data_IF_239412898638
#
_entry.id   IF_239412898638
#
_cell.length_a   1.000
_cell.length_b   1.000
_cell.length_c   1.000
_cell.angle_alpha   90.00
_cell.angle_beta   90.00
_cell.angle_gamma   90.00
#
_symmetry.space_group_name_H-M   'P 1'
#
loop_
_entity.id
_entity.type
_entity.pdbx_description
1 polymer ?
#
# COMPACT_ATOMS: atom_id res chain seq x y z
N UNK A 1 -4.21 -3.12 -7.08
CA UNK A 1 -5.78 -3.97 -6.38
C UNK A 1 -6.85 -3.65 -7.75
N UNK A 2 -6.60 -2.43 -8.93
CA UNK A 2 -7.31 -1.98 -9.38
C UNK A 2 -7.12 -3.34 -11.09
N UNK A 3 -6.07 -3.29 -11.49
CA UNK A 3 -5.54 -4.26 -12.74
C UNK A 3 -6.48 -5.33 -12.86
N UNK A 4 -6.28 -6.68 -11.80
CA UNK A 4 -7.38 -7.63 -11.79
C UNK A 4 -8.73 -7.26 -12.12
N UNK A 5 -9.35 -6.24 -11.97
CA UNK A 5 -10.72 -6.16 -11.96
C UNK A 5 -10.77 -5.14 -13.41
N UNK A 6 -9.96 -5.36 -14.67
CA UNK A 6 -10.63 -5.23 -15.65
C UNK A 6 -10.27 -6.12 -17.06
N UNK A 7 -10.16 -7.07 -16.52
CA UNK A 7 -10.33 -7.77 -17.55
C UNK A 7 -11.07 -9.22 -17.32
N UNK A 8 -11.78 -8.96 -15.96
CA UNK A 8 -12.66 -9.93 -15.42
C UNK A 8 -14.02 -9.42 -16.11
N UNK A 9 -14.75 -10.66 -16.81
CA UNK A 9 -16.11 -10.23 -17.57
C UNK A 9 -17.20 -9.82 -16.26
N UNK A 10 -17.28 -10.58 -15.21
CA UNK A 10 -18.10 -10.15 -14.00
C UNK A 10 -18.49 -8.64 -14.02
N UNK A 11 -17.75 -8.21 -14.66
CA UNK A 11 -17.64 -6.44 -14.15
C UNK A 11 -18.53 -5.72 -15.81
N UNK A 12 -19.64 -4.61 -15.32
CA UNK A 12 -19.54 -4.19 -16.69
C UNK A 12 -18.80 -3.35 -17.32
N UNK A 13 -19.16 -3.02 -18.16
CA UNK A 13 -18.74 -1.44 -19.43
C UNK A 13 -18.43 -0.26 -18.26
N UNK A 14 -19.32 0.08 -17.39
CA UNK A 14 -18.79 0.89 -16.90
C UNK A 14 -17.95 0.85 -15.71
N UNK A 15 -18.33 0.08 -15.04
CA UNK A 15 -16.95 -0.32 -13.76
C UNK A 15 -15.59 -0.34 -14.43
N UNK A 16 -15.95 -1.14 -15.95
CA UNK A 16 -14.53 -1.72 -16.77
C UNK A 16 -13.72 0.20 -16.49
N UNK A 17 -14.69 0.59 -17.54
CA UNK A 17 -14.30 2.54 -17.31
C UNK A 17 -13.85 2.99 -16.78
N UNK A 18 -14.51 3.19 -15.62
CA UNK A 18 -14.43 3.81 -14.42
C UNK A 18 -13.05 3.34 -13.40
N UNK A 19 -12.70 2.15 -13.44
CA UNK A 19 -11.54 1.95 -12.91
C UNK A 19 -10.25 1.78 -14.02
N UNK A 20 -10.86 2.11 -15.15
CA UNK A 20 -9.24 2.62 -16.22
C UNK A 20 -9.05 3.89 -15.88
N UNK A 21 -10.13 4.82 -15.65
CA UNK A 21 -9.80 6.06 -15.84
C UNK A 21 -8.93 6.19 -14.04
N UNK A 22 -9.80 5.38 -12.94
CA UNK A 22 -8.75 6.12 -11.80
C UNK A 22 -7.37 5.44 -11.69
N UNK A 23 -7.28 4.63 -13.00
CA UNK A 23 -5.85 3.90 -13.05
C UNK A 23 -4.96 5.01 -13.88
N UNK A 24 -5.64 5.83 -14.54
CA UNK A 24 -5.19 6.91 -15.39
C UNK A 24 -4.48 8.05 -14.78
N UNK A 25 -5.48 7.98 -13.71
CA UNK A 25 -5.30 9.25 -12.29
C UNK A 25 -3.98 9.19 -11.61
N UNK A 26 -4.04 7.37 -11.38
CA UNK A 26 -3.22 6.70 -10.34
C UNK A 26 -1.47 7.31 -10.77
N UNK A 27 -1.19 6.77 -12.24
CA UNK A 27 -0.46 6.82 -12.56
C UNK A 27 0.24 8.22 -12.57
N UNK A 28 -0.88 9.21 -13.42
CA UNK A 28 -0.46 10.58 -13.18
C UNK A 28 -0.08 10.82 -11.96
N UNK A 29 -0.37 10.70 -10.63
CA UNK A 29 -0.16 11.18 -9.33
C UNK A 29 1.47 10.45 -9.38
N UNK A 30 1.73 9.39 -10.36
CA UNK A 30 3.42 8.94 -9.98
C UNK A 30 3.93 9.27 -11.16
N UNK A 31 3.64 10.29 -11.64
CA UNK A 31 4.38 11.35 -12.47
C UNK A 31 4.27 9.91 -13.82
N UNK A 32 4.79 9.09 -14.01
CA UNK A 32 4.44 8.48 -14.95
C UNK A 32 2.61 8.69 -16.33
N UNK A 33 3.24 9.64 -17.06
CA UNK A 33 2.11 10.12 -18.07
C UNK A 33 2.04 9.33 -19.29
N UNK A 34 2.91 8.52 -19.36
CA UNK A 34 3.14 7.37 -20.84
C UNK A 34 2.01 6.13 -20.14
N UNK A 35 2.07 5.71 -19.41
CA UNK A 35 1.29 4.80 -18.66
C UNK A 35 -0.69 5.16 -18.53
N UNK A 36 -0.32 6.74 -17.92
CA UNK A 36 -1.45 7.20 -17.59
C UNK A 36 -2.23 7.40 -18.91
N UNK A 37 -1.62 7.73 -20.13
CA UNK A 37 -2.28 7.77 -21.45
C UNK A 37 -2.21 6.97 -21.99
N UNK A 38 -2.36 6.03 -21.73
CA UNK A 38 -2.52 4.03 -22.53
C UNK A 38 -3.67 3.75 -21.92
N UNK A 39 -3.76 4.32 -20.41
CA UNK A 39 -5.17 3.86 -19.53
C UNK A 39 -5.88 4.69 -20.22
N UNK A 40 -5.96 6.00 -20.19
CA UNK A 40 -6.94 6.95 -20.48
C UNK A 40 -7.32 6.41 -22.50
N UNK A 41 -6.36 5.94 -23.02
CA UNK A 41 -6.92 5.32 -24.11
C UNK A 41 -7.58 4.24 -23.70
N UNK A 42 -7.14 3.19 -23.34
CA UNK A 42 -8.19 1.98 -22.92
C UNK A 42 -9.63 2.45 -22.45
N UNK A 43 -9.62 3.66 -21.93
CA UNK A 43 -10.84 4.13 -21.05
C UNK A 43 -11.77 4.74 -22.63
N UNK A 44 -11.43 5.21 -23.07
CA UNK A 44 -11.48 6.07 -24.76
C UNK A 44 -11.91 5.33 -25.47
N UNK A 45 -11.71 3.52 -25.64
CA UNK A 45 -12.37 2.91 -26.09
C UNK A 45 -13.50 1.95 -25.17
N UNK A 46 -13.59 1.84 -24.35
CA UNK A 46 -14.71 1.48 -23.35
C UNK A 46 -15.68 2.25 -22.93
N UNK A 47 -15.43 3.76 -22.89
CA UNK A 47 -16.43 4.59 -23.15
C UNK A 47 -17.64 4.45 -24.20
N UNK A 48 -17.13 3.57 -25.63
CA UNK A 48 -18.31 3.79 -26.22
C UNK A 48 -19.12 2.53 -25.79
N UNK A 49 -19.18 1.93 -24.90
CA UNK A 49 -20.20 0.41 -24.48
C UNK A 49 -20.38 0.96 -23.00
N UNK A 50 -20.05 2.05 -23.04
CA UNK A 50 -20.85 2.55 -21.20
C UNK A 50 -22.43 2.75 -21.25
N UNK A 51 -23.00 3.11 -20.27
CA UNK A 51 -24.64 4.01 -20.66
C UNK A 51 -24.62 5.42 -20.85
N UNK A 52 -23.45 6.11 -20.62
CA UNK A 52 -23.58 7.05 -21.00
C UNK A 52 -22.82 7.84 -22.16
N UNK A 53 -22.12 7.04 -23.32
CA UNK A 53 -21.32 7.13 -23.95
C UNK A 53 -20.90 8.40 -24.69
N UNK A 54 -21.09 9.60 -25.22
CA UNK A 54 -21.07 10.35 -25.39
C UNK A 54 -20.39 11.74 -24.23
N UNK A 55 -21.36 11.10 -23.43
CA UNK A 55 -20.61 11.74 -21.88
C UNK A 55 -19.09 11.51 -21.66
N UNK A 56 -19.41 10.19 -21.54
CA UNK A 56 -17.60 9.20 -20.93
C UNK A 56 -16.67 9.42 -22.39
N UNK A 57 -17.33 9.69 -23.27
CA UNK A 57 -16.14 10.40 -24.67
C UNK A 57 -15.86 11.54 -24.44
N UNK A 58 -16.47 12.89 -24.05
CA UNK A 58 -16.37 13.85 -23.96
C UNK A 58 -15.48 14.32 -22.74
N UNK A 59 -15.99 13.52 -21.83
CA UNK A 59 -14.94 13.45 -20.64
C UNK A 59 -12.93 13.04 -20.58
N UNK A 60 -13.11 11.68 -21.51
CA UNK A 60 -11.87 11.26 -21.94
C UNK A 60 -10.83 12.45 -22.92
N UNK A 61 -12.11 13.08 -24.05
CA UNK A 61 -11.38 13.99 -25.08
C UNK A 61 -10.92 15.12 -24.16
N UNK A 62 -11.22 15.82 -22.89
CA UNK A 62 -10.91 16.67 -22.38
C UNK A 62 -9.79 16.08 -21.73
N UNK A 63 -9.69 14.86 -20.89
CA UNK A 63 -8.68 14.61 -19.76
C UNK A 63 -7.42 14.29 -20.87
N UNK A 64 -7.38 13.81 -22.64
CA UNK A 64 -6.87 13.68 -23.29
C UNK A 64 -5.98 15.13 -23.86
N UNK A 65 -7.00 16.16 -23.90
CA UNK A 65 -6.76 17.26 -24.38
C UNK A 65 -5.45 17.76 -23.41
N UNK A 66 -5.82 17.81 -21.77
CA UNK A 66 -4.76 18.00 -20.65
C UNK A 66 -3.71 17.31 -20.54
N UNK A 67 -3.37 16.24 -21.43
CA UNK A 67 -2.15 15.15 -21.10
C UNK A 67 -1.41 15.31 -22.34
N UNK A 68 -1.45 16.04 -23.37
CA UNK A 68 -1.10 15.41 -24.72
C UNK A 68 -0.07 16.45 -25.01
N UNK A 69 0.84 16.89 -25.97
CA UNK A 69 1.21 17.56 -26.63
C UNK A 69 0.72 18.39 -27.13
N UNK A 70 0.93 19.64 -27.33
CA UNK A 70 0.11 21.35 -27.85
C UNK A 70 -0.42 20.78 -29.36
N UNK A 71 -0.09 20.45 -30.03
CA UNK A 71 -0.58 20.24 -31.63
C UNK A 71 -1.82 19.22 -31.53
N UNK A 72 -1.74 17.97 -31.01
CA UNK A 72 -2.76 17.04 -30.34
C UNK A 72 -3.65 17.30 -29.57
N UNK A 73 -3.38 18.61 -28.37
CA UNK A 73 -4.05 18.96 -27.29
C UNK A 73 -4.79 20.53 -28.29
N UNK A 74 -4.57 20.81 -29.22
CA UNK A 74 -5.90 21.98 -29.62
C UNK A 74 -5.97 21.59 -30.45
N UNK A 75 -6.10 20.49 -31.13
CA UNK A 75 -7.08 19.51 -32.38
C UNK A 75 -8.57 19.30 -31.02
N UNK A 76 -7.78 19.02 -30.10
CA UNK A 76 -8.66 18.24 -29.02
C UNK A 76 -10.28 19.56 -28.47
N UNK A 77 -9.02 20.32 -28.32
CA UNK A 77 -9.95 21.68 -27.55
C UNK A 77 -10.76 22.40 -28.09
N UNK A 78 -10.39 22.77 -29.79
CA UNK A 78 -11.16 23.16 -30.75
C UNK A 78 -12.76 21.85 -30.90
N UNK A 79 -12.57 20.81 -30.62
CA UNK A 79 -13.64 19.96 -30.99
C UNK A 79 -14.64 20.11 -29.77
N UNK A 80 -14.14 20.52 -28.72
CA UNK A 80 -14.54 20.27 -27.31
C UNK A 80 -15.25 21.57 -27.51
N UNK A 81 -14.78 23.08 -28.03
CA UNK A 81 -15.43 24.45 -27.83
C UNK A 81 -16.59 24.22 -29.08
N UNK A 82 -16.46 23.21 -30.27
CA UNK A 82 -17.27 23.17 -31.24
C UNK A 82 -18.72 22.48 -31.20
N UNK A 83 -18.51 21.90 -30.20
CA UNK A 83 -19.72 21.00 -29.12
C UNK A 83 -20.10 21.44 -27.77
N UNK A 84 -19.77 23.46 -28.00
CA UNK A 84 -19.72 24.08 -26.79
C UNK A 84 -20.22 23.65 -25.32
N UNK A 85 -18.82 22.72 -25.80
CA UNK A 85 -18.40 21.83 -23.92
C UNK A 85 -19.66 21.33 -23.68
N UNK A 86 -20.28 20.65 -24.51
CA UNK A 86 -21.46 19.65 -23.72
C UNK A 86 -20.87 18.51 -22.87
N UNK A 87 -21.70 18.10 -21.80
CA UNK A 87 -21.18 17.04 -21.02
C UNK A 87 -19.86 17.20 -20.18
N UNK A 88 -19.48 18.67 -20.00
CA UNK A 88 -18.44 19.24 -19.10
C UNK A 88 -18.80 19.69 -18.15
N UNK A 89 -18.41 19.83 -16.92
CA UNK A 89 -18.83 20.47 -15.83
C UNK A 89 -18.17 21.88 -15.90
N UNK A 90 -18.15 22.80 -15.01
CA UNK A 90 -17.77 24.65 -15.27
C UNK A 90 -16.04 23.70 -14.96
N UNK A 91 -15.39 22.98 -14.23
CA UNK A 91 -14.11 23.02 -13.53
C UNK A 91 -13.10 22.30 -14.50
N UNK A 92 -13.85 21.37 -15.20
CA UNK A 92 -12.85 21.27 -16.65
C UNK A 92 -13.01 21.44 -17.92
N UNK A 93 -14.19 22.26 -17.86
CA UNK A 93 -14.40 23.73 -18.69
C UNK A 93 -13.35 24.50 -18.79
N UNK A 94 -13.20 25.56 -17.14
CA UNK A 94 -12.12 25.98 -16.97
C UNK A 94 -11.01 25.71 -17.50
N UNK A 95 -10.25 24.26 -17.48
CA UNK A 95 -9.23 23.66 -17.47
C UNK A 95 -8.60 23.51 -19.05
N UNK A 96 -9.67 23.51 -19.25
CA UNK A 96 -9.85 23.85 -21.27
C UNK A 96 -9.33 25.02 -21.28
N UNK A 97 -10.23 25.63 -20.96
CA UNK A 97 -10.32 26.59 -21.70
C UNK A 97 -8.84 27.92 -21.23
N UNK A 98 -8.16 27.44 -19.91
CA UNK A 98 -7.02 27.72 -19.44
C UNK A 98 -5.83 27.39 -20.12
N UNK A 99 -6.07 25.77 -20.93
CA UNK A 99 -5.19 25.62 -21.29
C UNK A 99 -4.72 26.42 -23.05
N UNK A 100 -6.66 26.51 -23.43
CA UNK A 100 -6.28 27.55 -24.72
C UNK A 100 -5.56 28.65 -24.61
N UNK A 101 -5.63 29.40 -23.49
CA UNK A 101 -5.02 30.80 -23.23
C UNK A 101 -3.52 30.49 -23.12
N UNK A 102 -3.12 29.29 -22.55
CA UNK A 102 -1.88 28.83 -22.89
C UNK A 102 -1.02 28.91 -24.37
N UNK A 103 -1.82 28.42 -25.06
CA UNK A 103 -1.39 28.39 -26.26
C UNK A 103 -1.25 29.64 -27.06
N UNK A 104 -2.52 30.67 -26.78
CA UNK A 104 -2.06 31.93 -27.06
C UNK A 104 -1.10 33.01 -26.39
N UNK A 105 -1.02 32.35 -24.74
CA UNK A 105 0.26 33.28 -24.50
C UNK A 105 1.76 32.62 -24.87
N UNK A 106 1.80 31.26 -25.27
CA UNK A 106 3.17 30.82 -26.55
C UNK A 106 3.34 31.34 -27.55
N UNK A 107 1.73 31.51 -28.74
CA UNK A 107 1.56 32.34 -29.70
C UNK A 107 2.11 33.69 -29.35
N UNK A 108 2.05 34.17 -28.20
CA UNK A 108 2.29 36.03 -27.87
C UNK A 108 1.26 36.79 -28.40
N UNK A 109 -0.26 36.21 -28.37
CA UNK A 109 -1.57 36.33 -28.30
C UNK A 109 -1.67 37.07 -27.00
N UNK A 110 -0.83 38.05 -26.47
CA UNK A 110 -1.37 38.28 -24.69
C UNK A 110 -2.73 38.72 -24.88
N UNK A 111 -3.53 39.77 -25.22
CA UNK A 111 -4.74 40.70 -25.00
C UNK A 111 -6.01 38.86 -25.00
N UNK A 112 -6.05 38.62 -25.79
CA UNK A 112 -6.47 36.99 -26.35
C UNK A 112 -6.27 35.83 -25.42
N UNK A 113 -5.03 35.48 -24.88
CA UNK A 113 -4.89 34.92 -23.46
C UNK A 113 -5.46 35.13 -22.06
N UNK A 114 -5.29 36.75 -22.10
CA UNK A 114 -5.73 37.40 -21.20
C UNK A 114 -7.52 37.29 -20.69
N UNK A 115 -7.69 37.35 -21.70
CA UNK A 115 -9.35 36.98 -21.69
C UNK A 115 -10.14 35.54 -22.06
N UNK A 116 -9.39 34.50 -22.54
CA UNK A 116 -9.75 33.29 -22.32
C UNK A 116 -9.20 33.42 -20.73
N UNK A 117 -8.06 33.88 -19.78
CA UNK A 117 -7.82 33.14 -18.58
C UNK A 117 -8.58 33.73 -17.39
N UNK A 118 -9.12 35.05 -17.77
CA UNK A 118 -10.65 35.74 -17.20
C UNK A 118 -11.98 34.59 -17.52
N UNK A 119 -12.00 34.34 -18.61
CA UNK A 119 -13.64 33.09 -18.61
C UNK A 119 -13.38 31.71 -18.19
N UNK A 120 -12.04 31.81 -18.00
CA UNK A 120 -11.57 30.23 -16.98
C UNK A 120 -11.73 30.75 -15.57
N UNK A 121 -11.73 31.87 -14.81
CA UNK A 121 -11.69 32.25 -13.99
C UNK A 121 -13.05 32.27 -13.31
N UNK A 122 -14.02 32.54 -13.85
CA UNK A 122 -15.36 33.02 -14.45
C UNK A 122 -15.95 31.06 -14.24
N UNK A 123 -15.83 30.51 -14.70
CA UNK A 123 -16.07 29.11 -14.53
C UNK A 123 -15.78 28.15 -13.13
N UNK A 124 -14.35 29.08 -12.88
CA UNK A 124 -14.20 28.25 -11.70
C UNK A 124 -14.74 28.96 -10.48
N UNK A 125 -14.98 30.29 -10.31
CA UNK A 125 -15.67 31.21 -9.31
C UNK A 125 -16.97 30.02 -8.99
N UNK A 126 -17.65 29.81 -9.84
CA UNK A 126 -19.03 28.98 -9.66
C UNK A 126 -18.94 27.76 -9.28
N UNK A 127 -17.91 27.07 -9.67
CA UNK A 127 -17.60 25.51 -9.11
C UNK A 127 -16.08 25.04 -8.05
N UNK A 128 -15.23 25.45 -8.54
CA UNK A 128 -13.77 24.78 -7.43
C UNK A 128 -12.99 26.50 -7.21
N UNK A 129 -13.46 27.14 -6.41
CA UNK A 129 -12.74 28.44 -6.43
C UNK A 129 -11.38 28.59 -5.85
N UNK A 130 -11.14 27.47 -5.39
CA UNK A 130 -9.73 26.83 -4.35
C UNK A 130 -8.75 26.68 -5.72
N UNK A 131 -8.95 26.51 -6.77
CA UNK A 131 -8.75 26.04 -8.11
C UNK A 131 -7.91 27.16 -8.81
N UNK A 132 -8.52 28.46 -8.31
CA UNK A 132 -8.48 29.73 -9.30
C UNK A 132 -6.80 30.64 -8.91
N UNK A 133 -5.81 29.90 -8.10
CA UNK A 133 -4.26 30.74 -8.28
C UNK A 133 -3.43 29.53 -9.51
N UNK A 134 -4.33 28.29 -9.76
CA UNK A 134 -3.91 27.75 -11.16
C UNK A 134 -3.36 28.85 -12.20
N UNK A 135 -4.60 29.42 -12.62
CA UNK A 135 -4.75 30.62 -13.39
C UNK A 135 -4.22 31.77 -13.36
N UNK A 136 -4.24 32.20 -11.94
CA UNK A 136 -3.53 33.42 -11.44
C UNK A 136 -2.00 33.32 -11.93
N UNK A 137 -1.34 32.52 -11.16
CA UNK A 137 0.23 32.36 -11.56
C UNK A 137 0.33 32.31 -13.38
N UNK A 138 -0.32 32.05 -13.94
CA UNK A 138 -0.84 31.99 -15.43
C UNK A 138 -0.14 33.67 -15.98
N UNK A 139 -1.50 34.02 -15.83
CA UNK A 139 -1.73 35.66 -15.48
C UNK A 139 -0.60 36.19 -15.34
N UNK A 140 0.35 36.08 -14.17
CA UNK A 140 1.52 36.60 -13.45
C UNK A 140 2.75 36.40 -14.84
N UNK A 141 3.30 35.16 -15.25
CA UNK A 141 3.86 35.02 -16.47
C UNK A 141 2.83 36.12 -17.65
N UNK A 142 2.31 36.01 -18.26
CA UNK A 142 1.67 36.69 -19.00
C UNK A 142 2.07 38.48 -18.69
N UNK A 143 1.70 38.75 -17.82
CA UNK A 143 1.86 40.42 -17.04
C UNK A 143 3.70 40.59 -17.27
N UNK A 144 4.14 39.88 -16.68
CA UNK A 144 5.22 39.72 -17.05
C UNK A 144 6.12 40.09 -18.17
N UNK A 145 5.25 39.00 -19.33
CA UNK A 145 5.95 39.45 -20.86
C UNK A 145 5.23 40.66 -21.04
N UNK A 146 4.48 40.82 -20.54
CA UNK A 146 3.98 42.24 -21.01
C UNK A 146 4.39 43.93 -20.27
N UNK A 147 5.16 43.62 -19.51
CA UNK A 147 6.31 44.12 -19.10
C UNK A 147 5.60 45.05 -17.79
N UNK A 148 4.04 44.33 -17.59
CA UNK A 148 3.42 44.70 -16.06
C UNK A 148 3.44 44.49 -14.73
N UNK A 149 4.55 45.27 -14.28
CA UNK A 149 4.98 44.67 -12.96
C UNK A 149 4.01 44.78 -11.49
N UNK A 150 3.48 45.61 -12.35
CA UNK A 150 2.69 46.07 -11.29
C UNK A 150 1.10 45.05 -10.99
N UNK A 151 0.72 44.56 -12.44
CA UNK A 151 -0.25 43.77 -12.69
C UNK A 151 0.24 42.14 -11.59
N UNK A 152 1.83 41.89 -11.82
CA UNK A 152 2.31 40.62 -10.96
C UNK A 152 1.94 40.44 -9.83
N UNK A 153 2.63 41.76 -9.15
CA UNK A 153 2.17 42.24 -7.68
C UNK A 153 1.02 42.21 -7.28
N UNK A 154 0.14 42.31 -7.77
CA UNK A 154 -1.41 42.19 -7.30
C UNK A 154 -1.98 41.15 -7.46
N UNK A 155 -1.69 40.18 -8.56
CA UNK A 155 -1.67 38.80 -8.70
C UNK A 155 -1.36 38.00 -8.07
N UNK A 156 0.12 38.29 -7.80
CA UNK A 156 0.82 37.46 -6.68
C UNK A 156 -0.05 37.56 -5.35
N UNK A 157 -0.55 38.83 -4.67
CA UNK A 157 -1.24 39.12 -3.70
C UNK A 157 -2.72 38.09 -3.65
N UNK A 158 -3.16 38.56 -4.93
CA UNK A 158 -4.67 37.95 -4.66
C UNK A 158 -4.62 36.59 -4.74
N UNK A 159 -3.32 36.01 -5.42
CA UNK A 159 -3.15 33.96 -5.53
C UNK A 159 -3.02 33.94 -3.73
N UNK A 160 -1.84 34.56 -3.20
CA UNK A 160 -1.88 33.90 -1.93
C UNK A 160 -2.74 34.47 -1.12
N UNK A 161 -3.81 35.51 -1.49
CA UNK A 161 -5.65 35.39 -0.92
C UNK A 161 -5.73 34.40 -0.73
N UNK A 162 -6.23 33.71 -1.85
CA UNK A 162 -6.83 32.32 -2.28
C UNK A 162 -5.85 31.94 -1.93
N UNK A 163 -4.70 31.15 -1.58
CA UNK A 163 -4.09 30.02 -0.87
C UNK A 163 -4.28 29.80 0.52
N UNK A 164 -4.42 31.07 1.69
CA UNK A 164 -4.23 31.46 2.46
C UNK A 164 -6.23 30.86 2.71
N UNK A 165 -7.18 31.26 1.93
CA UNK A 165 -8.44 31.36 2.02
C UNK A 165 -8.94 29.66 2.28
N UNK A 166 -8.43 29.12 1.24
CA UNK A 166 -8.23 27.47 1.03
C UNK A 166 -7.13 26.49 2.01
N UNK A 167 -6.65 26.91 2.54
CA UNK A 167 -5.86 26.70 3.27
C UNK A 167 -4.43 25.40 2.50
N UNK A 168 -4.48 25.90 0.93
CA UNK A 168 -3.68 25.37 0.39
C UNK A 168 -1.96 25.90 0.05
N UNK A 169 -1.23 25.83 1.07
CA UNK A 169 0.64 26.35 1.14
C UNK A 169 1.26 25.90 -0.27
N UNK A 170 0.78 24.77 -1.22
CA UNK A 170 1.27 24.48 -2.45
C UNK A 170 0.86 25.47 -3.33
N UNK A 171 -0.12 26.56 -3.70
CA UNK A 171 -0.13 27.90 -4.00
C UNK A 171 0.64 28.82 -3.74
N UNK A 172 0.70 28.95 -2.82
CA UNK A 172 1.87 30.04 -2.40
C UNK A 172 3.50 29.53 -3.15
N UNK A 173 3.97 28.43 -2.70
CA UNK A 173 5.25 27.76 -3.20
C UNK A 173 5.09 27.53 -4.69
N UNK A 174 4.02 27.79 -5.85
CA UNK A 174 4.12 27.86 -7.02
C UNK A 174 3.80 28.95 -7.71
N UNK A 175 3.65 30.35 -7.01
CA UNK A 175 3.46 31.47 -7.24
C UNK A 175 5.08 32.29 -7.01
N UNK A 176 5.15 31.82 -6.04
CA UNK A 176 6.98 32.40 -5.90
C UNK A 176 8.04 31.34 -6.31
N UNK A 177 7.92 30.73 -6.67
CA UNK A 177 8.32 29.88 -8.00
C UNK A 177 8.49 30.71 -9.11
N UNK A 178 7.06 30.89 -9.72
CA UNK A 178 7.23 31.87 -10.91
C UNK A 178 7.71 33.08 -10.47
N UNK A 179 7.44 33.93 -9.72
CA UNK A 179 7.59 34.90 -9.63
C UNK A 179 9.39 35.38 -9.68
N UNK A 180 10.09 34.26 -8.70
CA UNK A 180 11.83 33.82 -8.85
C UNK A 180 12.07 33.97 -10.47
N UNK A 181 11.35 32.67 -11.28
CA UNK A 181 11.33 32.71 -12.57
C UNK A 181 11.62 34.09 -13.52
N UNK A 182 10.57 34.69 -13.07
CA UNK A 182 9.95 36.12 -13.56
C UNK A 182 11.45 37.38 -13.05
N UNK A 183 11.40 37.16 -12.21
CA UNK A 183 12.59 38.10 -11.78
C UNK A 183 14.44 37.79 -12.50
N UNK A 184 14.48 36.24 -12.50
CA UNK A 184 15.61 35.73 -13.34
C UNK A 184 15.50 36.43 -14.90
N UNK A 185 14.65 36.07 -15.15
CA UNK A 185 14.41 36.67 -17.06
C UNK A 185 14.68 38.10 -17.13
N UNK A 186 14.36 38.83 -15.90
CA UNK A 186 14.19 40.37 -16.08
C UNK A 186 15.41 40.30 -15.58
N UNK A 187 16.72 39.48 -15.27
CA UNK A 187 17.93 39.77 -14.33
C UNK A 187 17.68 40.71 -13.07
N UNK A 188 16.78 40.70 -12.63
CA UNK A 188 17.08 41.49 -11.29
C UNK A 188 17.30 40.65 -10.37
N UNK A 189 18.56 40.33 -9.65
CA UNK A 189 18.96 39.76 -8.49
C UNK A 189 18.12 40.02 -7.19
N UNK A 190 17.73 41.16 -6.99
CA UNK A 190 17.20 41.34 -5.63
C UNK A 190 16.26 41.00 -5.59
N UNK A 191 15.62 41.36 -6.85
CA UNK A 191 13.86 40.41 -6.37
C UNK A 191 13.99 38.41 -6.46
N UNK A 192 14.76 38.30 -7.47
CA UNK A 192 14.94 37.02 -7.33
C UNK A 192 15.70 36.42 -5.80
N UNK A 193 16.13 37.08 -5.15
CA UNK A 193 17.27 36.84 -3.99
C UNK A 193 15.60 36.73 -2.43
N UNK A 194 14.96 37.97 -2.78
CA UNK A 194 13.70 38.13 -2.17
C UNK A 194 12.74 36.84 -2.33
N UNK A 195 12.49 36.49 -3.72
CA UNK A 195 11.44 35.62 -3.69
C UNK A 195 11.86 34.48 -3.35
N UNK A 196 13.17 33.73 -3.16
CA UNK A 196 13.95 32.48 -3.42
C UNK A 196 13.72 32.25 -1.51
N UNK A 197 13.82 33.48 -0.85
CA UNK A 197 13.72 33.62 0.48
C UNK A 197 12.22 33.07 0.96
N UNK A 198 11.65 33.57 0.52
CA UNK A 198 9.94 33.39 0.76
C UNK A 198 9.97 31.78 0.21
N UNK A 199 10.09 31.61 -1.02
CA UNK A 199 10.40 30.15 -1.71
C UNK A 199 10.37 29.57 -0.46
N UNK A 200 11.58 29.07 0.06
CA UNK A 200 12.59 28.47 1.04
C UNK A 200 11.50 28.31 2.28
N UNK A 201 11.40 29.88 2.76
CA UNK A 201 10.19 29.47 4.06
C UNK A 201 8.93 28.55 3.52
N UNK A 202 8.64 28.88 2.76
CA UNK A 202 7.38 28.19 2.35
C UNK A 202 7.25 26.74 2.00
N UNK A 203 8.76 26.17 1.78
CA UNK A 203 9.05 24.78 1.38
C UNK A 203 9.22 24.48 2.82
N UNK A 204 9.70 24.39 3.29
CA UNK A 204 10.13 24.16 4.88
C UNK A 204 8.99 23.72 6.12
N UNK A 205 7.82 25.19 5.67
CA UNK A 205 6.53 24.71 6.42
C UNK A 205 5.57 23.61 5.53
N UNK A 206 6.03 23.55 4.30
CA UNK A 206 5.42 22.81 3.62
C UNK A 206 5.86 21.23 3.79
N UNK A 207 6.88 20.96 4.10
CA UNK A 207 7.58 19.97 4.28
C UNK A 207 7.69 19.21 5.40
N UNK A 208 7.37 20.08 6.95
CA UNK A 208 7.02 19.93 8.31
C UNK A 208 6.01 19.35 8.62
N UNK A 209 4.55 19.98 7.95
CA UNK A 209 3.24 19.69 7.76
C UNK A 209 3.22 17.89 7.34
N UNK A 210 3.74 17.74 5.47
CA UNK A 210 3.96 16.68 5.00
C UNK A 210 4.36 15.42 6.27
N UNK A 211 5.71 16.00 6.92
CA UNK A 211 6.17 14.66 8.01
C UNK A 211 5.42 14.57 9.00
N UNK A 212 4.72 15.65 9.43
CA UNK A 212 3.68 15.50 10.72
C UNK A 212 2.75 14.30 10.14
N UNK A 213 2.14 14.67 9.09
CA UNK A 213 0.90 14.37 8.39
C UNK A 213 1.76 12.52 8.46
N UNK A 214 2.27 12.11 7.92
CA UNK A 214 3.24 10.76 7.14
C UNK A 214 3.36 10.18 8.77
N UNK A 215 3.96 10.97 9.72
CA UNK A 215 3.91 10.40 11.21
C UNK A 215 3.01 10.24 11.64
N UNK A 216 1.75 10.73 12.03
CA UNK A 216 0.33 10.52 12.15
C UNK A 216 -0.58 9.52 11.26
N UNK A 217 0.21 8.93 10.32
CA UNK A 217 -0.11 7.67 9.79
C UNK A 217 0.38 6.52 9.81
N UNK A 218 1.59 6.73 10.17
CA UNK A 218 2.58 5.53 10.87
C UNK A 218 2.46 4.97 11.89
N UNK A 219 1.86 6.54 12.83
CA UNK A 219 1.08 6.11 14.46
C UNK A 219 0.03 5.19 14.79
N UNK A 220 -1.11 5.61 13.62
CA UNK A 220 -2.15 4.51 13.37
C UNK A 220 -2.33 3.78 12.67
N UNK A 221 -1.29 3.08 11.77
CA UNK A 221 -0.88 1.87 11.57
C UNK A 221 -0.34 0.72 12.64
N UNK A 222 0.57 1.58 13.70
CA UNK A 222 1.19 1.02 14.15
C UNK A 222 0.17 0.63 15.69
N UNK A 223 -0.62 1.25 15.60
CA UNK A 223 -2.09 1.36 16.89
C UNK A 223 -2.90 0.12 16.29
N UNK A 224 -3.10 -0.05 15.22
CA UNK A 224 -3.79 -0.92 14.47
C UNK A 224 -2.88 -2.36 14.31
N UNK A 225 -1.99 -2.56 14.14
CA UNK A 225 -0.93 -3.57 14.51
C UNK A 225 -0.73 -4.05 15.77
N UNK A 226 -1.05 -3.01 16.77
CA UNK A 226 -0.87 -3.69 19.03
C UNK A 226 -2.41 -3.84 18.31
N UNK A 227 -3.58 -3.94 18.29
CA UNK A 227 -4.68 -4.48 18.31
C UNK A 227 -4.69 -5.58 17.77
N UNK A 228 -4.48 -6.07 16.51
CA UNK A 228 -4.39 -7.38 15.66
C UNK A 228 -3.82 -8.22 16.51
N UNK A 229 -2.89 -7.75 17.04
CA UNK A 229 -1.74 -8.39 17.93
C UNK A 229 -2.46 -8.60 19.01
N UNK A 230 -3.38 -7.69 19.73
CA UNK A 230 -3.65 -7.96 21.07
C UNK A 230 -5.08 -8.96 21.14
N UNK A 231 -5.92 -9.17 19.31
CA UNK A 231 -7.14 -10.12 19.31
C UNK A 231 -6.21 -11.22 18.94
N UNK A 232 -4.97 -11.39 18.14
CA UNK A 232 -4.92 -12.69 17.93
C UNK A 232 -4.15 -13.51 19.33
N UNK A 233 -3.36 -12.97 20.09
CA UNK A 233 -2.97 -13.04 21.74
C UNK A 233 -4.61 -13.49 22.56
N UNK A 234 -5.25 -13.13 22.41
CA UNK A 234 -6.81 -13.18 22.99
C UNK A 234 -7.29 -14.41 22.47
N UNK A 235 -7.35 -14.55 21.20
CA UNK A 235 -7.93 -15.72 20.82
C UNK A 235 -6.91 -17.28 21.10
N UNK A 236 -5.77 -16.93 20.98
CA UNK A 236 -4.69 -17.84 21.31
C UNK A 236 -4.43 -18.37 22.41
N UNK A 237 -5.05 -17.40 23.48
CA UNK A 237 -5.39 -17.76 24.88
C UNK A 237 -6.27 -18.54 25.05
N UNK A 238 -7.81 -18.18 24.10
CA UNK A 238 -8.93 -19.04 24.33
C UNK A 238 -8.95 -19.72 23.39
N UNK A 239 -8.08 -20.33 22.73
CA UNK A 239 -7.99 -21.36 22.68
C UNK A 239 -7.61 -22.61 23.29
N UNK A 240 -6.06 -22.33 23.90
CA UNK A 240 -5.04 -22.84 24.70
C UNK A 240 -6.17 -23.07 26.01
N UNK A 241 -6.84 -22.15 26.25
CA UNK A 241 -7.62 -22.65 27.46
C UNK A 241 -9.27 -23.94 27.26
N UNK A 242 -9.48 -23.55 26.43
CA UNK A 242 -10.12 -24.25 25.73
C UNK A 242 -9.69 -26.15 25.55
N UNK A 243 -8.49 -26.06 25.04
CA UNK A 243 -7.90 -27.47 24.94
C UNK A 243 -7.62 -27.86 26.28
N UNK A 244 -7.03 -27.29 27.28
CA UNK A 244 -6.82 -27.47 28.35
C UNK A 244 -8.09 -28.26 29.18
N UNK A 245 -9.48 -27.61 29.07
CA UNK A 245 -10.34 -27.65 29.67
C UNK A 245 -10.38 -29.35 29.03
N UNK A 246 -10.71 -29.39 27.69
CA UNK A 246 -10.93 -30.83 26.66
C UNK A 246 -9.80 -32.18 27.60
N UNK A 247 -8.80 -31.67 27.58
CA UNK A 247 -7.67 -32.27 28.40
C UNK A 247 -8.06 -33.01 29.78
N UNK A 248 -8.22 -32.06 30.61
CA UNK A 248 -8.85 -32.06 32.02
C UNK A 248 -10.28 -33.09 32.06
N UNK A 249 -11.08 -32.70 30.68
CA UNK A 249 -12.15 -33.87 30.90
C UNK A 249 -11.92 -35.08 30.73
N UNK A 250 -10.85 -35.12 29.48
CA UNK A 250 -10.88 -36.77 29.32
C UNK A 250 -10.23 -37.28 30.08
N UNK A 251 -8.74 -36.78 31.18
CA UNK A 251 -8.11 -37.43 32.19
C UNK A 251 -9.27 -37.84 33.14
N UNK A 252 -10.28 -36.78 33.41
CA UNK A 252 -11.68 -37.55 34.68
C UNK A 252 -12.19 -38.19 34.49
N UNK A 253 -12.63 -38.03 32.97
CA UNK A 253 -13.33 -39.26 32.18
C UNK A 253 -12.40 -41.03 32.34
N UNK A 254 -10.86 -40.83 32.50
CA UNK A 254 -10.20 -42.07 32.33
C UNK A 254 -10.15 -42.69 33.97
N UNK A 255 -10.17 -41.49 34.87
CA UNK A 255 -10.38 -41.35 36.01
C UNK A 255 -11.83 -42.38 36.73
N UNK A 256 -12.49 -42.13 36.43
CA UNK A 256 -14.15 -42.50 36.55
C UNK A 256 -14.05 -43.64 36.14
N UNK A 257 -13.48 -44.09 34.84
CA UNK A 257 -13.46 -45.49 33.97
C UNK A 257 -12.96 -46.32 34.93
N UNK A 258 -11.57 -46.07 35.57
CA UNK A 258 -10.21 -46.68 36.01
C UNK A 258 -11.14 -47.18 37.75
N UNK A 259 -11.68 -46.01 38.13
CA UNK A 259 -12.24 -46.16 39.35
C UNK A 259 -13.18 -47.43 39.97
N UNK A 260 -14.23 -46.89 38.45
CA UNK A 260 -15.69 -47.69 38.03
C UNK A 260 -15.08 -49.10 38.18
N UNK A 261 -13.78 -49.21 36.84
CA UNK A 261 -12.97 -51.23 36.90
C UNK A 261 -13.03 -51.50 38.15
N UNK A 262 -12.09 -50.66 39.10
CA UNK A 262 -11.54 -50.80 40.33
C UNK A 262 -13.08 -51.24 41.13
N UNK A 263 -13.77 -50.71 41.51
CA UNK A 263 -14.95 -50.79 42.34
C UNK A 263 -15.24 -52.64 42.23
N UNK A 264 -16.17 -52.54 40.38
CA UNK A 264 -16.48 -53.81 39.79
C UNK A 264 -15.41 -54.46 39.82
N UNK A 265 -14.01 -54.50 40.33
CA UNK A 265 -13.15 -56.04 40.27
C UNK A 265 -13.12 -56.17 41.69
N UNK A 266 -13.57 -54.92 43.04
CA UNK A 266 -13.66 -55.69 43.94
C UNK A 266 -14.76 -56.32 44.44
N UNK A 267 -16.26 -56.03 44.16
CA UNK A 267 -17.30 -56.32 44.31
C UNK A 267 -16.96 -57.93 43.40
N UNK A 268 -16.33 -58.49 42.70
CA UNK A 268 -16.08 -59.52 42.15
C UNK A 268 -14.83 -60.94 43.17
N UNK A 269 -14.26 -60.24 43.64
CA UNK A 269 -13.23 -60.63 44.59
C UNK A 269 -13.77 -60.95 45.86
N UNK A 270 -14.75 -60.03 46.33
CA UNK A 270 -15.48 -60.32 47.67
C UNK A 270 -17.06 -60.99 47.18
N UNK A 271 -17.47 -61.75 45.76
CA UNK A 271 -17.93 -62.94 45.77
C UNK A 271 -17.35 -63.87 45.17
N UNK A 272 -16.19 -63.40 45.07
CA UNK A 272 -15.39 -65.28 44.89
C UNK A 272 -15.00 -65.28 46.23
N UNK A 273 -14.56 -63.92 46.71
CA UNK A 273 -14.25 -65.08 48.70
C UNK A 273 -15.42 -65.53 49.39
N UNK A 274 -16.54 -64.79 49.00
CA UNK A 274 -17.85 -65.35 49.42
C UNK A 274 -18.19 -67.15 49.39
N UNK A 275 -18.03 -66.76 47.78
CA UNK A 275 -17.97 -68.21 47.22
C UNK A 275 -16.98 -69.09 47.40
N UNK A 276 -15.88 -68.93 48.09
CA UNK A 276 -14.82 -69.47 48.56
C UNK A 276 -14.96 -70.19 49.67
N UNK A 277 -15.40 -68.83 50.59
CA UNK A 277 -15.59 -69.05 51.79
C UNK A 277 -16.79 -70.49 52.28
N UNK A 278 -17.98 -70.45 51.37
CA UNK A 278 -19.07 -71.56 51.14
C UNK A 278 -18.15 -72.49 50.85
N UNK A 279 -17.37 -72.69 49.61
CA UNK A 279 -16.87 -73.92 48.99
C UNK A 279 -15.89 -74.27 50.12
N UNK A 280 -14.93 -73.67 50.71
CA UNK A 280 -14.53 -73.76 51.80
C UNK A 280 -15.06 -74.72 53.70
N UNK A 281 -16.16 -74.09 53.63
CA UNK A 281 -17.40 -74.66 54.65
C UNK A 281 -17.87 -76.10 54.23
N UNK A 282 -18.03 -76.15 52.97
CA UNK A 282 -18.49 -77.23 51.98
C UNK A 282 -16.79 -78.65 52.05
N UNK A 283 -16.21 -78.02 51.83
CA UNK A 283 -14.82 -78.71 51.87
C UNK A 283 -14.42 -79.07 53.41
N UNK A 284 -14.33 -78.37 54.43
CA UNK A 284 -13.70 -78.66 55.59
C UNK A 284 -14.75 -79.73 56.46
N UNK A 285 -16.18 -79.67 55.68
CA UNK A 285 -16.72 -80.96 56.26
C UNK A 285 -16.79 -82.44 55.78
N UNK A 286 -15.68 -82.34 54.73
CA UNK A 286 -14.99 -83.67 53.73
C UNK A 286 -13.68 -83.94 53.36
N UNK A 287 -13.20 -84.94 54.16
CA UNK A 287 -11.94 -85.63 54.03
C UNK A 287 -10.62 -84.98 54.41
N UNK A 288 -9.61 -85.47 55.08
CA UNK A 288 -8.22 -85.26 55.19
C UNK A 288 -7.72 -85.34 54.16
N UNK A 289 -6.22 -85.34 54.27
CA UNK A 289 -4.75 -85.55 53.39
C UNK A 289 -4.52 -84.60 52.67
N UNK A 290 -3.08 -84.52 52.12
CA UNK A 290 -2.27 -83.67 52.07
C UNK A 290 -1.05 -83.67 50.43
N UNK A 291 -0.34 -82.65 50.42
CA UNK A 291 0.66 -82.30 49.11
C UNK A 291 0.64 -82.17 48.16
N UNK A 292 1.58 -80.85 47.93
CA UNK A 292 2.25 -80.71 46.97
C UNK A 292 2.60 -79.43 45.82
N UNK A 293 4.04 -78.75 45.53
CA UNK A 293 4.15 -77.74 45.43
C UNK A 293 4.78 -78.29 43.96
N UNK A 294 5.17 -77.19 42.99
CA UNK A 294 5.89 -75.38 43.14
C UNK A 294 5.53 -74.46 42.37
N UNK A 295 5.27 -73.92 41.32
CA UNK A 295 7.03 -72.90 41.39
C UNK A 295 6.51 -71.61 40.84
N UNK A 296 7.53 -70.13 40.54
CA UNK A 296 8.92 -69.94 40.81
C UNK A 296 8.95 -69.59 39.00
N UNK A 297 8.88 -67.87 39.13
CA UNK A 297 9.51 -66.75 38.41
C UNK A 297 9.62 -66.98 36.66
N UNK A 298 10.68 -66.32 35.96
CA UNK A 298 10.63 -65.06 36.03
C UNK A 298 10.53 -63.90 35.56
N UNK A 299 11.43 -62.59 35.36
CA UNK A 299 10.66 -60.99 35.01
C UNK A 299 11.86 -61.44 33.66
N UNK A 300 11.84 -60.62 32.72
CA UNK A 300 12.32 -60.03 31.30
C UNK A 300 12.59 -58.51 31.00
N UNK A 301 13.72 -57.41 30.91
CA UNK A 301 12.83 -56.29 30.25
C UNK A 301 13.53 -56.09 28.87
N UNK A 302 12.65 -55.42 27.90
CA UNK A 302 13.11 -54.86 26.67
C UNK A 302 13.36 -53.72 26.81
N UNK A 303 14.45 -53.29 26.09
CA UNK A 303 14.67 -51.70 25.26
C UNK A 303 14.16 -50.87 24.48
N UNK A 304 13.82 -49.73 24.19
CA UNK A 304 13.62 -49.07 23.02
C UNK A 304 14.86 -48.09 22.33
N UNK A 305 14.50 -47.76 20.83
CA UNK A 305 15.84 -47.08 20.34
C UNK A 305 15.58 -45.46 19.93
N UNK A 306 16.80 -45.10 20.01
CA UNK A 306 16.72 -43.72 19.49
C UNK A 306 16.30 -43.52 18.11
N UNK A 307 15.87 -41.91 17.80
CA UNK A 307 15.81 -41.01 17.09
C UNK A 307 16.63 -40.43 16.03
N UNK A 308 16.70 -40.72 14.34
CA UNK A 308 17.63 -40.43 13.54
C UNK A 308 17.35 -38.73 13.14
N UNK A 309 18.31 -38.21 12.64
CA UNK A 309 17.88 -36.65 12.08
C UNK A 309 17.62 -36.45 10.39
N UNK A 310 17.09 -35.41 10.19
CA UNK A 310 17.14 -35.13 8.65
C UNK A 310 18.85 -34.82 8.02
N UNK A 311 19.15 -34.64 6.56
CA UNK A 311 20.51 -34.19 6.18
C UNK A 311 20.88 -32.69 6.21
N UNK A 312 21.86 -32.42 5.71
CA UNK A 312 22.41 -31.04 5.14
C UNK A 312 21.57 -29.92 4.49
N UNK A 313 21.25 -28.70 4.64
CA UNK A 313 20.87 -27.58 3.46
C UNK A 313 21.60 -27.29 2.47
N UNK A 314 20.96 -27.00 1.23
CA UNK A 314 21.50 -27.17 -0.13
C UNK A 314 22.18 -25.42 -0.44
N UNK A 315 23.19 -25.15 -0.93
CA UNK A 315 23.30 -24.19 -0.70
C UNK A 315 22.34 -22.87 -1.99
N UNK A 316 23.04 -21.92 -1.94
CA UNK A 316 21.28 -21.02 -3.02
C UNK A 316 22.69 -21.18 -3.99
N UNK A 317 21.56 -20.90 -5.09
CA UNK A 317 22.32 -20.80 -6.80
C UNK A 317 21.87 -18.82 -7.08
N UNK A 318 22.83 -18.71 -6.91
CA UNK A 318 23.38 -16.72 -7.42
C UNK A 318 22.91 -16.83 -8.69
N UNK A 319 22.56 -17.36 -9.70
CA UNK A 319 22.78 -17.72 -10.95
C UNK A 319 21.03 -16.78 -11.05
N UNK A 320 20.46 -17.34 -10.55
CA UNK A 320 18.98 -16.78 -10.36
C UNK A 320 18.26 -15.05 -10.56
N UNK A 321 19.67 -14.43 -10.01
CA UNK A 321 19.43 -13.01 -9.37
C UNK A 321 19.59 -11.97 -11.04
N UNK A 322 18.40 -11.33 -11.18
CA UNK A 322 18.84 -10.49 -12.26
C UNK A 322 19.99 -9.34 -11.82
N UNK A 323 20.73 -8.63 -12.56
CA UNK A 323 21.77 -7.42 -12.44
C UNK A 323 21.60 -6.24 -11.24
N UNK A 324 20.06 -6.37 -11.32
CA UNK A 324 19.79 -4.98 -10.19
C UNK A 324 19.77 -5.82 -8.55
N UNK A 325 19.43 -6.86 -8.66
CA UNK A 325 19.75 -7.16 -7.76
C UNK A 325 20.89 -8.02 -6.96
N UNK A 326 21.31 -8.17 -7.99
CA UNK A 326 23.71 -8.49 -7.59
C UNK A 326 23.94 -7.06 -7.19
N UNK A 327 23.58 -5.50 -7.90
CA UNK A 327 23.89 -4.56 -7.67
C UNK A 327 23.39 -4.03 -6.00
N UNK A 328 22.19 -4.61 -5.46
CA UNK A 328 21.76 -4.44 -3.89
C UNK A 328 22.54 -5.72 -3.03
N UNK A 329 22.65 -6.68 -3.92
CA UNK A 329 23.57 -8.09 -3.03
C UNK A 329 24.59 -7.56 -2.06
N UNK A 330 25.54 -6.94 -3.86
CA UNK A 330 27.06 -6.58 -3.32
C UNK A 330 27.08 -5.13 -2.23
N UNK A 331 26.08 -4.50 -2.13
CA UNK A 331 25.56 -3.73 -1.30
C UNK A 331 25.46 -4.31 0.64
N UNK A 332 25.18 -5.20 0.48
CA UNK A 332 24.73 -5.98 1.67
C UNK A 332 26.14 -6.65 2.48
N UNK A 333 26.74 -7.11 1.09
CA UNK A 333 27.84 -7.92 0.93
C UNK A 333 28.75 -6.97 1.90
N UNK A 334 29.13 -5.50 1.26
CA UNK A 334 29.46 -4.68 1.47
C UNK A 334 29.62 -3.63 2.85
N UNK A 335 28.40 -4.24 3.64
CA UNK A 335 27.86 -4.08 4.76
C UNK A 335 26.89 -2.69 4.97
N UNK A 336 26.69 -2.06 4.01
CA UNK A 336 26.25 -0.90 3.40
C UNK A 336 24.79 -0.51 4.10
N UNK A 337 24.70 0.18 4.78
CA UNK A 337 23.30 0.29 5.13
C UNK A 337 22.05 0.21 4.04
N UNK A 338 20.51 0.20 4.17
CA UNK A 338 19.56 0.14 2.77
C UNK A 338 19.72 1.72 2.65
N UNK A 339 19.98 3.00 3.00
CA UNK A 339 20.06 4.00 2.94
C UNK A 339 21.06 4.07 2.19
N UNK A 340 22.44 3.72 2.26
CA UNK A 340 24.05 4.09 1.55
C UNK A 340 24.03 3.00 0.35
N UNK A 341 22.87 1.88 0.27
CA UNK A 341 22.60 0.83 -1.01
C UNK A 341 21.82 1.88 -1.77
N UNK A 342 20.74 2.58 -1.57
CA UNK A 342 20.02 3.50 -1.69
C UNK A 342 20.24 4.70 -2.54
N UNK A 343 21.09 5.55 -1.65
CA UNK A 343 22.15 6.95 -2.21
C UNK A 343 23.26 6.06 -3.44
N UNK A 344 23.93 5.16 -3.18
CA UNK A 344 24.85 4.19 -3.85
C UNK A 344 24.17 4.09 -5.52
N UNK A 345 23.28 3.42 -5.81
CA UNK A 345 22.18 3.05 -6.67
C UNK A 345 21.02 4.25 -7.25
N UNK A 346 21.62 5.58 -6.81
CA UNK A 346 20.33 6.28 -7.16
C UNK A 346 19.04 5.81 -6.89
N UNK A 347 18.55 5.22 -6.08
CA UNK A 347 17.57 4.89 -6.55
C UNK A 347 16.38 5.33 -5.17
N UNK A 348 15.70 4.94 -4.65
CA UNK A 348 14.81 4.99 -2.82
C UNK A 348 14.93 4.15 -2.31
N UNK A 349 15.04 4.29 -0.97
CA UNK A 349 15.41 3.09 0.56
C UNK A 349 14.33 2.35 0.07
N UNK A 350 13.47 2.71 -0.40
CA UNK A 350 11.62 1.82 -0.56
C UNK A 350 12.20 0.83 -1.63
N UNK A 351 13.23 1.14 -2.91
CA UNK A 351 13.22 0.33 -3.66
C UNK A 351 14.60 -0.73 -3.43
N UNK A 352 15.19 -0.19 -2.74
CA UNK A 352 15.78 -1.67 -2.15
C UNK A 352 15.32 -2.44 -1.05
N UNK A 353 15.14 -1.98 -0.41
CA UNK A 353 13.66 -2.74 0.47
C UNK A 353 12.68 -3.98 -0.43
N UNK A 354 12.60 -3.29 -2.04
CA UNK A 354 11.38 -4.22 -2.41
C UNK A 354 12.99 -4.91 -3.22
N UNK A 355 13.96 -4.91 -3.73
CA UNK A 355 14.70 -5.66 -4.37
C UNK A 355 14.66 -6.68 -2.76
N UNK A 356 15.34 -6.42 -1.72
CA UNK A 356 15.80 -7.45 -0.70
C UNK A 356 14.74 -8.34 -0.05
N UNK A 357 13.57 -7.66 -0.07
CA UNK A 357 12.33 -9.22 -0.17
C UNK A 357 12.69 -10.29 -0.86
N UNK A 358 12.38 -9.82 -2.27
CA UNK A 358 12.63 -10.37 -3.68
C UNK A 358 14.11 -11.42 -3.54
N UNK A 359 15.50 -10.81 -3.45
CA UNK A 359 16.10 -11.62 -2.69
C UNK A 359 15.98 -12.66 -1.52
N UNK A 360 15.41 -12.65 -0.63
CA UNK A 360 15.05 -13.49 0.10
C UNK A 360 14.02 -14.58 0.04
N UNK A 361 13.24 -13.90 -0.49
CA UNK A 361 12.35 -15.12 -1.51
C UNK A 361 13.05 -15.68 -2.67
N UNK A 362 13.91 -15.40 -3.34
CA UNK A 362 14.30 -16.41 -4.82
C UNK A 362 15.50 -16.84 -3.67
N UNK A 363 16.31 -16.80 -3.08
CA UNK A 363 17.89 -17.49 -2.14
C UNK A 363 16.96 -18.22 -0.73
N UNK A 364 15.79 -18.11 -0.34
CA UNK A 364 14.86 -18.81 0.51
C UNK A 364 15.49 -18.62 1.71
N UNK A 365 16.04 -17.58 2.38
CA UNK A 365 16.57 -16.69 3.38
C UNK A 365 15.54 -16.40 4.48
N UNK A 366 15.44 -15.79 5.35
CA UNK A 366 14.61 -15.28 6.37
C UNK A 366 14.80 -13.42 6.39
N UNK A 367 15.88 -13.28 6.78
CA UNK A 367 16.85 -12.31 6.92
C UNK A 367 18.22 -11.38 6.88
N UNK A 368 18.30 -10.58 6.45
CA UNK A 368 19.41 -10.03 6.16
C UNK A 368 20.88 -11.16 6.88
N UNK A 369 21.08 -11.69 8.24
CA UNK A 369 22.25 -12.14 8.80
C UNK A 369 21.67 -13.65 8.14
N UNK A 370 20.37 -14.15 8.14
CA UNK A 370 20.43 -15.42 7.48
C UNK A 370 21.00 -15.75 6.10
N UNK A 371 20.68 -14.40 5.26
CA UNK A 371 21.29 -13.95 3.88
C UNK A 371 23.22 -14.18 3.90
N UNK A 372 23.22 -13.25 4.92
CA UNK A 372 25.32 -13.47 5.56
C UNK A 372 25.64 -14.74 5.43
N UNK A 373 25.04 -15.17 6.51
CA UNK A 373 25.76 -16.39 7.18
C UNK A 373 25.64 -17.54 5.69
N UNK A 374 24.07 -18.14 5.22
CA UNK A 374 24.44 -18.65 4.13
C UNK A 374 25.57 -18.13 2.40
N UNK A 375 25.71 -17.21 2.50
CA UNK A 375 26.98 -16.61 1.67
C UNK A 375 28.37 -16.59 2.26
N UNK A 376 28.26 -16.16 3.44
CA UNK A 376 30.05 -16.35 3.75
C UNK A 376 30.85 -17.79 4.09
N UNK A 377 30.03 -18.70 4.10
CA UNK A 377 29.92 -20.03 4.39
C UNK A 377 30.89 -20.69 5.54
N UNK A 378 30.48 -19.81 6.53
CA UNK A 378 31.16 -20.35 8.34
C UNK A 378 29.84 -20.42 9.17
#
# INVERSE_FOLDING_TARGET
>A
MLIPLLDNPAYSPDEQFQATVLLSYTYKRLLDYTTALSWLTKAGQLARQTTRPDSNQTQIQAQLALSYQYAKSDRLMRQLERNHFRYLDPENRAKIVHQQGYLLFLAKQYPEADALYDRAMLDLQASSPCDMPMILVKKMQLYAAMNQMQRVETTLQQTCRYADSCGIVKYKIYAYDELKGIYKARHDLIGMAQATSVLDSLNQAYAQTQHMAELHNQHQTLEREKQDRQLATRQQWLTYALAGLGTLALLALGLWIALRRRRARQLRMEAELDRMRTELTALMTLSSSPLVPPAVLPMTPTAAPTPTYPPRLQRPDLSTLSDRQRDVLDGIVAGLSNRDIADKLFVSENTVKYHLKNIYVLLNVRDRVDLLVNLTGK
#
